data_IF_316365889796
#
_entry.id   IF_316365889796
#
_cell.length_a   1.000
_cell.length_b   1.000
_cell.length_c   1.000
_cell.angle_alpha   90.00
_cell.angle_beta   90.00
_cell.angle_gamma   90.00
#
_symmetry.space_group_name_H-M   'P 1'
#
loop_
_entity.id
_entity.type
_entity.pdbx_description
1 polymer ?
#
# COMPACT_ATOMS: atom_id res chain seq x y z
N UNK A 1 25.51 7.57 37.52
CA UNK A 1 25.43 7.71 35.88
C UNK A 1 25.09 6.42 35.42
N UNK A 2 23.61 6.03 35.35
CA UNK A 2 22.91 6.55 34.42
C UNK A 2 23.30 6.62 33.03
N UNK A 3 22.65 6.17 32.13
CA UNK A 3 22.03 4.94 31.75
C UNK A 3 22.61 4.37 30.49
N UNK A 4 22.49 2.69 30.68
CA UNK A 4 22.58 2.19 29.28
C UNK A 4 20.94 2.12 28.93
N UNK A 5 20.36 2.59 27.80
CA UNK A 5 19.22 2.69 27.39
C UNK A 5 19.63 1.82 25.96
N UNK A 6 19.00 0.75 25.81
CA UNK A 6 18.05 -0.25 25.32
C UNK A 6 18.07 0.09 23.99
N UNK A 7 18.40 -1.19 22.86
CA UNK A 7 17.85 -0.93 21.57
C UNK A 7 17.95 -2.82 21.13
N UNK A 8 16.89 -3.46 22.39
CA UNK A 8 16.14 -4.84 22.18
C UNK A 8 14.97 -3.77 21.38
N UNK A 9 15.06 -3.48 20.17
CA UNK A 9 14.38 -2.91 19.10
C UNK A 9 13.46 -4.27 18.72
N UNK A 10 12.38 -4.97 19.13
CA UNK A 10 11.55 -6.12 19.23
C UNK A 10 11.25 -6.14 17.99
N UNK A 11 11.99 -7.24 17.28
CA UNK A 11 11.74 -7.70 16.11
C UNK A 11 10.65 -8.50 15.61
N UNK A 12 9.28 -8.40 16.18
CA UNK A 12 8.23 -9.03 16.40
C UNK A 12 6.72 -8.76 15.82
N UNK A 13 6.75 -6.99 15.85
CA UNK A 13 5.25 -6.50 15.11
C UNK A 13 5.97 -5.74 14.22
N UNK A 14 7.04 -5.39 13.17
CA UNK A 14 6.92 -4.52 12.38
C UNK A 14 6.26 -4.66 10.84
N UNK A 15 5.08 -4.40 10.43
CA UNK A 15 4.11 -4.63 9.26
C UNK A 15 5.00 -3.68 8.11
N UNK A 16 6.06 -2.94 8.32
CA UNK A 16 6.34 -2.44 7.03
C UNK A 16 6.97 -3.84 6.17
N UNK A 17 6.30 -3.06 4.93
CA UNK A 17 6.59 -4.34 3.72
C UNK A 17 5.93 -5.43 3.85
N UNK A 18 4.31 -5.36 4.40
CA UNK A 18 3.42 -5.94 4.46
C UNK A 18 2.17 -5.63 3.45
N UNK A 19 1.34 -7.00 3.21
CA UNK A 19 0.17 -6.73 2.80
C UNK A 19 -1.05 -7.01 3.79
N UNK A 20 -1.82 -5.76 4.27
CA UNK A 20 -3.13 -6.24 5.09
C UNK A 20 -4.33 -6.59 3.84
N UNK A 21 -5.11 -7.42 3.95
CA UNK A 21 -6.14 -7.75 3.33
C UNK A 21 -7.60 -7.96 4.28
N UNK A 22 -8.12 -7.27 3.89
CA UNK A 22 -9.65 -6.82 4.41
C UNK A 22 -10.35 -7.86 4.56
N UNK A 23 -10.67 -8.93 6.01
CA UNK A 23 -11.62 -9.69 5.84
C UNK A 23 -13.17 -9.04 5.85
N UNK A 24 -13.88 -9.93 5.68
CA UNK A 24 -15.39 -9.84 5.98
C UNK A 24 -16.13 -9.33 7.24
N UNK A 25 -15.42 -9.69 7.80
CA UNK A 25 -15.65 -9.09 9.39
C UNK A 25 -15.18 -7.30 9.73
N UNK A 26 -14.13 -6.81 8.56
CA UNK A 26 -13.76 -5.44 8.87
C UNK A 26 -15.01 -4.97 7.99
N UNK A 27 -16.27 -4.03 9.30
CA UNK A 27 -17.39 -3.34 9.36
C UNK A 27 -16.97 -2.07 8.21
N UNK A 28 -15.68 -1.72 7.72
CA UNK A 28 -15.73 -0.20 7.12
C UNK A 28 -15.89 -0.68 5.33
N UNK A 29 -16.98 0.03 4.81
CA UNK A 29 -17.16 -0.09 3.52
C UNK A 29 -15.90 0.48 2.34
N UNK A 30 -15.02 1.31 3.16
CA UNK A 30 -14.40 2.09 1.98
C UNK A 30 -12.89 1.23 2.24
N UNK A 31 -13.03 -0.12 3.05
CA UNK A 31 -12.04 -1.30 3.05
C UNK A 31 -12.06 -2.12 2.85
N UNK A 32 -13.97 -2.68 2.34
CA UNK A 32 -14.01 -3.82 1.94
C UNK A 32 -13.45 -4.09 0.96
N UNK A 33 -12.73 -5.33 0.42
CA UNK A 33 -12.28 -6.25 -0.32
C UNK A 33 -10.91 -5.76 -1.08
N UNK A 34 -10.12 -4.71 -0.24
CA UNK A 34 -9.09 -4.08 0.13
C UNK A 34 -7.67 -4.94 0.06
N UNK A 35 -6.42 -4.55 -0.53
CA UNK A 35 -5.18 -4.77 -0.17
C UNK A 35 -4.34 -3.38 -0.20
N UNK A 36 -4.15 -3.51 1.41
CA UNK A 36 -3.47 -2.45 1.95
C UNK A 36 -1.86 -3.20 1.86
N UNK A 37 -0.44 -1.50 1.17
CA UNK A 37 0.29 -1.95 1.03
C UNK A 37 0.83 -1.28 2.42
N UNK A 38 1.29 -1.62 3.32
CA UNK A 38 1.61 -0.84 4.88
C UNK A 38 3.92 -0.38 4.10
N UNK A 39 3.50 0.83 4.15
CA UNK A 39 4.56 1.87 3.85
C UNK A 39 5.11 2.05 5.04
N UNK A 40 4.60 2.26 6.14
CA UNK A 40 5.53 2.40 7.60
C UNK A 40 4.66 2.00 8.77
N UNK A 41 5.17 0.82 9.65
CA UNK A 41 4.42 0.67 11.01
C UNK A 41 5.50 0.70 12.10
N UNK A 42 5.16 1.83 12.76
CA UNK A 42 6.46 2.10 14.05
C UNK A 42 5.16 2.68 15.62
N UNK A 43 5.87 2.99 16.56
CA UNK A 43 5.13 3.11 17.84
C UNK A 43 4.05 4.02 17.68
N UNK A 44 4.23 5.34 16.55
CA UNK A 44 3.59 6.41 16.84
C UNK A 44 2.36 5.53 15.62
N UNK A 45 1.99 4.63 15.07
CA UNK A 45 0.66 3.91 14.16
C UNK A 45 1.43 3.40 12.89
N UNK A 46 1.16 3.34 11.84
CA UNK A 46 0.75 2.61 11.04
C UNK A 46 0.76 3.53 9.36
N UNK A 47 0.84 3.76 8.74
CA UNK A 47 0.39 4.40 6.83
C UNK A 47 0.43 3.28 5.60
N UNK A 48 -0.28 3.28 4.77
CA UNK A 48 0.03 2.40 3.81
C UNK A 48 -0.79 2.99 2.47
N UNK A 49 -1.04 2.14 1.51
CA UNK A 49 -1.58 2.59 0.47
C UNK A 49 -2.54 1.39 -0.44
N UNK A 50 -3.95 2.02 -0.53
CA UNK A 50 -4.66 0.62 -0.95
C UNK A 50 -4.18 0.53 -2.73
N UNK A 51 -3.93 -0.95 -3.29
CA UNK A 51 -3.36 -1.34 -4.43
C UNK A 51 -4.33 -1.92 -5.10
N UNK A 52 -5.77 -2.27 -4.97
CA UNK A 52 -6.50 -2.87 -5.70
C UNK A 52 -7.65 -2.21 -6.17
N UNK A 53 -7.65 -0.67 -6.16
CA UNK A 53 -9.23 0.11 -6.23
C UNK A 53 -8.55 1.23 -7.05
N UNK A 54 -9.31 1.46 -8.19
CA UNK A 54 -9.41 2.44 -8.59
C UNK A 54 -10.07 3.71 -8.33
N UNK A 55 -8.99 4.87 -8.70
CA UNK A 55 -9.94 6.03 -8.50
C UNK A 55 -10.43 6.52 -9.55
N UNK A 56 -11.77 7.16 -9.44
CA UNK A 56 -12.14 7.86 -10.35
C UNK A 56 -11.24 8.80 -11.03
N UNK A 57 -10.43 9.46 -10.69
CA UNK A 57 -9.36 10.32 -10.72
C UNK A 57 -8.73 10.04 -12.05
N UNK A 58 -8.73 10.67 -13.10
CA UNK A 58 -7.95 10.67 -14.35
C UNK A 58 -6.42 10.78 -14.24
N UNK A 59 -5.44 9.42 -14.88
CA UNK A 59 -3.93 9.81 -14.95
C UNK A 59 -3.59 11.27 -15.18
N UNK A 60 -4.30 11.45 -16.34
CA UNK A 60 -3.94 12.98 -16.60
C UNK A 60 -4.11 13.91 -15.87
N UNK A 61 -4.98 13.87 -15.26
CA UNK A 61 -4.76 14.78 -13.27
C UNK A 61 -3.94 14.88 -12.79
N UNK A 62 -3.23 14.28 -12.57
CA UNK A 62 -1.82 14.11 -11.97
C UNK A 62 -0.45 14.82 -13.09
N UNK A 63 -0.49 14.13 -14.07
CA UNK A 63 0.71 15.02 -14.98
C UNK A 63 0.24 16.22 -15.38
N UNK A 64 -1.02 16.70 -15.85
CA UNK A 64 -1.28 17.71 -16.24
C UNK A 64 -0.88 19.04 -15.40
N UNK A 65 -1.27 18.51 -13.52
CA UNK A 65 -0.29 19.35 -12.44
C UNK A 65 1.10 19.53 -12.62
N UNK A 66 1.46 18.53 -12.96
CA UNK A 66 2.76 19.10 -13.18
C UNK A 66 3.55 19.52 -15.05
N UNK A 67 2.72 20.21 -15.37
CA UNK A 67 2.83 20.29 -16.66
C UNK A 67 3.33 19.41 -17.67
N UNK A 68 3.03 17.89 -17.52
CA UNK A 68 3.55 16.79 -18.39
C UNK A 68 2.39 16.44 -18.91
N UNK A 69 3.05 15.11 -20.35
CA UNK A 69 2.10 14.42 -20.58
C UNK A 69 1.98 13.09 -20.17
N UNK A 70 0.98 12.68 -20.05
CA UNK A 70 0.75 10.85 -19.29
C UNK A 70 2.16 10.14 -20.45
N UNK A 71 3.16 9.40 -19.70
CA UNK A 71 3.86 8.62 -20.59
C UNK A 71 2.89 7.31 -20.83
N UNK A 72 3.16 6.46 -21.89
CA UNK A 72 3.01 5.62 -22.80
C UNK A 72 2.86 4.69 -21.77
N UNK A 73 3.46 4.24 -20.83
CA UNK A 73 3.21 3.21 -19.76
C UNK A 73 2.12 3.39 -18.61
N UNK A 74 1.81 4.51 -18.68
CA UNK A 74 0.78 5.26 -17.80
C UNK A 74 -1.05 5.28 -18.38
N UNK A 75 -0.65 5.06 -20.12
CA UNK A 75 -1.84 5.49 -20.70
C UNK A 75 -3.05 4.79 -20.23
N UNK A 76 -2.81 3.37 -20.52
CA UNK A 76 -4.17 2.73 -19.74
C UNK A 76 -4.14 2.10 -18.05
N UNK A 77 -3.30 2.88 -17.44
CA UNK A 77 -3.42 2.45 -16.23
C UNK A 77 -4.05 3.65 -15.28
N UNK A 78 -4.77 2.96 -14.70
CA UNK A 78 -5.91 3.97 -13.54
C UNK A 78 -4.80 4.71 -12.19
N UNK A 79 -4.73 5.64 -11.66
CA UNK A 79 -4.52 6.11 -10.36
C UNK A 79 -5.54 4.98 -9.58
N UNK A 80 -4.86 4.60 -8.33
CA UNK A 80 -5.51 4.18 -7.38
C UNK A 80 -5.90 5.10 -6.34
N UNK A 81 -7.23 4.80 -6.15
CA UNK A 81 -7.47 5.20 -4.24
C UNK A 81 -6.87 4.47 -3.29
N UNK A 82 -5.91 4.96 -3.22
CA UNK A 82 -4.82 4.93 -2.09
C UNK A 82 -5.45 4.85 -0.24
N UNK A 83 -6.32 5.68 0.06
CA UNK A 83 -6.96 5.48 1.17
C UNK A 83 -7.91 7.02 1.58
N UNK A 84 -8.59 6.87 2.94
CA UNK A 84 -9.64 8.33 3.31
C UNK A 84 -8.60 9.57 3.38
N UNK A 85 -8.11 9.11 3.87
CA UNK A 85 -6.44 10.38 4.32
C UNK A 85 -6.08 11.15 3.53
N UNK A 86 -5.99 12.84 2.94
CA UNK A 86 -4.69 13.31 2.50
C UNK A 86 -5.36 13.31 0.75
N UNK A 87 -6.71 12.81 0.58
CA UNK A 87 -7.47 13.05 -1.03
C UNK A 87 -7.09 13.55 -1.88
N UNK A 88 -6.04 14.94 -1.39
CA UNK A 88 -5.55 15.65 -2.35
C UNK A 88 -4.01 16.25 -2.55
N UNK A 89 -3.99 14.70 -2.14
CA UNK A 89 -2.28 14.19 -2.53
C UNK A 89 -2.11 13.06 -2.87
N UNK A 90 -1.18 13.11 -3.86
CA UNK A 90 -0.05 12.15 -5.00
C UNK A 90 0.79 10.95 -3.78
N UNK A 91 0.56 10.03 -3.62
CA UNK A 91 1.49 8.78 -3.59
C UNK A 91 2.13 8.16 -4.65
N UNK A 92 3.48 7.81 -4.56
CA UNK A 92 3.95 7.06 -5.85
C UNK A 92 5.03 6.23 -4.67
N UNK A 93 4.41 4.84 -4.83
CA UNK A 93 5.30 3.33 -4.67
C UNK A 93 6.47 2.89 -6.01
N UNK A 94 7.50 2.51 -5.58
CA UNK A 94 8.11 2.95 -7.07
C UNK A 94 9.13 2.28 -6.56
N UNK A 95 10.06 1.45 -7.76
CA UNK A 95 11.29 0.86 -7.84
C UNK A 95 11.92 1.60 -8.95
N UNK A 96 13.68 1.52 -8.61
CA UNK A 96 14.26 1.30 -7.35
C UNK A 96 14.45 2.50 -6.39
N UNK A 97 14.47 2.12 -5.11
CA UNK A 97 15.19 3.56 -4.46
C UNK A 97 15.79 4.51 -4.61
N UNK A 98 15.17 5.66 -5.11
CA UNK A 98 15.98 6.53 -5.69
C UNK A 98 15.39 8.11 -4.86
N UNK A 99 17.01 8.51 -4.76
CA UNK A 99 17.43 9.89 -3.91
C UNK A 99 15.99 11.01 -4.18
N UNK A 100 15.02 10.90 -3.61
CA UNK A 100 13.96 12.34 -3.66
C UNK A 100 13.74 13.06 -2.55
N UNK A 101 12.95 14.65 -2.51
CA UNK A 101 12.92 15.24 -1.57
C UNK A 101 12.09 14.28 -0.58
N UNK A 102 10.87 13.88 -0.69
CA UNK A 102 10.20 13.59 0.15
C UNK A 102 10.21 11.72 -0.11
N UNK A 103 11.24 10.96 -0.12
CA UNK A 103 11.12 9.37 -0.13
C UNK A 103 11.21 8.80 0.88
N UNK A 104 10.99 7.57 1.19
CA UNK A 104 11.09 6.68 2.32
C UNK A 104 10.87 5.25 1.49
N UNK A 105 12.16 4.69 2.16
CA UNK A 105 12.47 3.23 1.84
C UNK A 105 11.77 2.56 2.98
N UNK A 106 10.72 1.67 1.90
CA UNK A 106 9.78 0.81 2.54
C UNK A 106 10.46 -0.87 2.58
N UNK A 107 10.66 -1.45 2.17
CA UNK A 107 11.43 -2.49 1.99
C UNK A 107 12.24 -3.07 0.70
N UNK A 108 13.32 -3.94 0.69
CA UNK A 108 14.19 -3.62 -0.49
C UNK A 108 14.36 -3.14 -1.04
N UNK A 109 13.74 -2.75 -2.35
CA UNK A 109 14.32 -1.77 -3.50
C UNK A 109 12.74 -0.80 -3.51
N UNK A 110 11.83 -1.26 -2.96
CA UNK A 110 10.63 -0.24 -2.89
C UNK A 110 10.93 1.12 -1.88
N UNK A 111 10.44 2.09 -2.22
CA UNK A 111 10.20 3.68 -1.86
C UNK A 111 8.39 3.75 -1.73
N UNK A 112 8.00 4.72 -0.84
CA UNK A 112 7.22 5.88 -1.49
C UNK A 112 7.59 7.04 -0.81
N UNK A 113 6.94 7.90 -2.28
CA UNK A 113 7.44 9.14 -2.30
C UNK A 113 5.93 10.34 -2.54
N UNK A 114 6.17 11.11 -2.08
CA UNK A 114 5.16 12.27 -2.05
C UNK A 114 5.32 13.83 -2.34
N UNK A 115 6.90 13.68 -3.14
CA UNK A 115 6.97 15.02 -3.52
C UNK A 115 6.62 14.77 -5.05
N UNK A 116 6.43 16.23 -5.41
CA UNK A 116 6.13 16.51 -7.10
C UNK A 116 7.19 15.77 -8.07
N UNK A 117 8.50 16.36 -7.83
CA UNK A 117 9.39 15.85 -8.57
C UNK A 117 9.62 14.19 -9.09
N UNK A 118 9.04 13.83 -8.72
CA UNK A 118 9.07 12.18 -8.88
C UNK A 118 8.18 12.08 -10.56
N UNK A 119 7.00 13.12 -10.58
CA UNK A 119 5.92 12.77 -11.53
C UNK A 119 6.89 13.57 -12.63
N UNK A 120 7.48 14.81 -12.54
CA UNK A 120 8.70 15.01 -14.11
C UNK A 120 9.59 13.61 -14.23
N UNK A 121 10.00 12.58 -13.19
CA UNK A 121 11.32 12.23 -13.35
C UNK A 121 10.40 10.90 -14.29
N UNK A 122 8.99 10.41 -13.52
CA UNK A 122 7.76 9.28 -14.05
C UNK A 122 7.65 9.64 -14.95
N UNK A 123 7.48 10.79 -16.14
CA UNK A 123 7.67 11.12 -17.36
C UNK A 123 9.30 11.06 -18.04
N UNK A 124 9.80 11.07 -17.38
CA UNK A 124 11.47 10.50 -18.22
C UNK A 124 11.03 8.76 -18.47
N UNK A 125 11.56 8.07 -19.13
CA UNK A 125 11.61 6.85 -19.23
C UNK A 125 12.85 5.99 -18.33
N UNK A 126 13.60 6.49 -18.05
CA UNK A 126 14.85 5.80 -17.70
C UNK A 126 15.21 6.13 -16.35
N UNK A 127 14.35 6.48 -15.17
CA UNK A 127 14.58 6.77 -13.88
C UNK A 127 13.77 6.32 -12.83
N UNK A 128 12.85 5.07 -13.47
CA UNK A 128 12.00 4.47 -12.61
C UNK A 128 11.50 3.48 -13.34
N UNK A 129 11.66 1.97 -13.12
CA UNK A 129 11.22 1.11 -13.37
C UNK A 129 9.83 0.78 -13.30
N UNK A 130 9.34 0.35 -12.05
CA UNK A 130 8.24 0.02 -12.29
C UNK A 130 7.32 1.15 -10.64
N UNK A 131 6.24 1.48 -11.32
CA UNK A 131 5.70 2.33 -9.88
C UNK A 131 4.20 2.55 -10.36
N UNK A 132 3.37 2.80 -9.10
CA UNK A 132 1.86 2.40 -9.04
C UNK A 132 1.89 3.95 -8.16
N UNK A 133 0.75 4.54 -8.75
CA UNK A 133 0.27 6.23 -8.59
C UNK A 133 -0.80 6.26 -7.75
N UNK A 134 -1.28 6.59 -6.59
CA UNK A 134 -2.28 6.51 -5.82
C UNK A 134 -3.31 7.96 -5.33
N UNK A 135 -4.00 8.15 -5.01
CA UNK A 135 -4.49 9.49 -4.40
C UNK A 135 -4.88 9.11 -2.99
N UNK A 136 -4.16 10.01 -1.70
CA UNK A 136 -4.64 9.58 -0.72
C UNK A 136 -3.71 8.25 -0.23
N UNK A 137 -4.17 8.39 1.48
CA UNK A 137 -3.74 7.34 2.27
C UNK A 137 -4.62 6.57 3.03
N UNK A 138 -4.14 5.31 3.41
CA UNK A 138 -4.29 5.11 4.54
C UNK A 138 -3.62 5.38 5.91
N UNK A 139 -4.06 5.85 7.39
CA UNK A 139 -3.49 5.74 8.26
C UNK A 139 -3.94 4.96 9.38
N UNK A 140 -3.32 4.78 10.11
CA UNK A 140 -3.69 4.27 11.84
C UNK A 140 -2.95 4.84 12.82
N UNK A 141 -4.16 4.87 13.62
CA UNK A 141 -3.18 5.68 14.96
C UNK A 141 -2.76 4.81 15.90
N UNK A 142 -1.20 4.76 16.74
CA UNK A 142 -0.57 3.94 17.53
C UNK A 142 -1.22 3.30 18.08
N UNK A 143 -1.17 1.73 17.64
CA UNK A 143 -2.04 0.43 18.54
C UNK A 143 -2.71 0.33 17.78
N UNK A 144 -3.47 1.24 16.36
CA UNK A 144 -4.88 0.58 16.17
C UNK A 144 -5.00 -0.45 15.37
N UNK A 145 -3.90 -0.27 14.69
CA UNK A 145 -3.95 -1.55 13.14
C UNK A 145 -3.71 -2.87 14.34
N UNK A 146 -3.14 -3.19 15.22
CA UNK A 146 -2.64 -4.34 16.29
C UNK A 146 -4.29 -4.33 16.69
N UNK A 147 -4.83 -3.52 17.25
CA UNK A 147 -5.99 -3.75 18.14
C UNK A 147 -7.09 -4.66 16.67
N UNK A 148 -6.96 -4.13 15.24
CA UNK A 148 -7.98 -4.51 14.78
C UNK A 148 -7.10 -6.15 13.89
N UNK A 149 -5.79 -6.42 14.08
CA UNK A 149 -5.61 -7.71 13.85
C UNK A 149 -5.76 -8.56 15.06
N UNK A 150 -6.00 -7.98 16.47
CA UNK A 150 -6.48 -8.75 17.52
C UNK A 150 -8.12 -9.11 17.13
N UNK A 151 -8.85 -8.44 16.00
CA UNK A 151 -10.25 -8.65 16.13
C UNK A 151 -10.12 -9.20 14.94
N UNK A 152 -9.15 -9.80 14.41
CA UNK A 152 -9.39 -10.12 12.52
C UNK A 152 -9.98 -9.34 11.58
N UNK A 153 -10.07 -8.80 11.84
CA UNK A 153 -10.51 -7.29 10.48
C UNK A 153 -9.10 -7.69 9.31
N UNK A 154 -8.13 -7.47 9.39
CA UNK A 154 -6.74 -7.73 8.39
C UNK A 154 -6.10 -9.08 8.64
N UNK A 155 -5.95 -9.59 7.62
CA UNK A 155 -4.87 -11.03 7.50
C UNK A 155 -3.82 -10.23 6.97
N UNK A 156 -2.32 -10.55 6.94
CA UNK A 156 -1.29 -10.13 6.94
C UNK A 156 -0.33 -10.81 5.89
N UNK A 157 0.27 -10.95 5.15
CA UNK A 157 1.39 -11.35 4.41
C UNK A 157 2.25 -10.32 3.81
N UNK A 158 3.53 -11.14 3.68
CA UNK A 158 4.66 -10.13 3.01
C UNK A 158 4.57 -10.05 1.72
N UNK A 159 4.82 -8.70 1.38
CA UNK A 159 4.52 -8.02 0.17
C UNK A 159 5.29 -8.93 -1.25
N UNK A 160 4.94 -8.60 -1.93
CA UNK A 160 4.80 -9.49 -2.88
C UNK A 160 5.35 -8.16 -4.19
N UNK A 161 6.18 -7.87 -5.01
CA UNK A 161 6.39 -7.14 -6.35
C UNK A 161 5.41 -7.83 -7.57
N UNK A 162 5.25 -8.78 -7.44
CA UNK A 162 4.47 -9.28 -8.82
C UNK A 162 2.77 -9.23 -8.29
N UNK A 163 2.55 -8.84 -7.19
CA UNK A 163 1.27 -8.46 -6.41
C UNK A 163 1.20 -6.85 -6.72
N UNK A 164 2.14 -5.87 -6.38
CA UNK A 164 2.48 -4.74 -5.97
C UNK A 164 2.32 -4.51 -7.74
N UNK A 165 2.94 -4.70 -8.57
CA UNK A 165 3.33 -3.89 -10.03
C UNK A 165 2.73 -4.69 -11.10
N UNK A 166 3.06 -6.11 -10.97
CA UNK A 166 2.80 -6.67 -12.23
C UNK A 166 1.12 -7.59 -12.64
N UNK A 167 0.67 -7.75 -11.10
CA UNK A 167 -0.67 -8.19 -11.31
C UNK A 167 -1.93 -7.61 -11.12
N UNK A 168 -2.72 -7.65 -12.33
CA UNK A 168 -3.86 -6.96 -12.47
C UNK A 168 -4.55 -6.34 -11.10
N UNK A 169 -5.27 -5.13 -11.20
CA UNK A 169 -5.64 -5.23 -10.05
C UNK A 169 -6.96 -6.11 -9.40
N UNK A 170 -8.01 -6.20 -10.25
CA UNK A 170 -8.79 -7.53 -9.47
C UNK A 170 -8.02 -8.37 -9.19
N UNK A 171 -6.98 -8.94 -9.78
CA UNK A 171 -6.70 -10.02 -8.81
C UNK A 171 -5.55 -10.14 -7.55
N UNK A 172 -4.98 -9.13 -7.45
CA UNK A 172 -4.23 -8.94 -6.64
C UNK A 172 -4.79 -9.67 -5.19
N UNK A 173 -6.30 -8.98 -5.07
CA UNK A 173 -6.66 -9.62 -3.25
C UNK A 173 -6.51 -10.81 -3.53
N UNK A 174 -7.75 -11.66 -4.21
CA UNK A 174 -7.11 -13.16 -4.91
C UNK A 174 -5.80 -14.13 -4.40
N UNK A 175 -4.46 -13.31 -5.33
CA UNK A 175 -3.14 -13.41 -5.31
C UNK A 175 -3.06 -13.68 -4.04
N UNK A 176 -2.92 -12.28 -3.02
CA UNK A 176 -2.42 -11.93 -2.10
C UNK A 176 -2.90 -13.31 -0.74
N UNK A 177 -4.25 -13.50 -1.19
CA UNK A 177 -5.17 -14.41 -0.10
C UNK A 177 -3.97 -15.58 -0.50
N UNK A 178 -3.67 -15.69 -1.54
CA UNK A 178 -3.30 -17.30 -1.90
C UNK A 178 -1.82 -17.76 -1.49
N UNK A 179 -1.20 -16.49 -1.17
CA UNK A 179 -0.30 -16.23 -0.21
C UNK A 179 -0.01 -16.87 1.00
N UNK A 180 -1.26 -17.23 1.84
CA UNK A 180 -1.24 -17.39 3.39
C UNK A 180 -1.93 -19.19 2.85
N UNK A 181 -1.73 -19.70 1.72
CA UNK A 181 -2.23 -20.67 1.25
C UNK A 181 -3.66 -21.11 1.54
N UNK A 182 -4.35 -20.16 1.50
CA UNK A 182 -5.82 -20.02 1.62
C UNK A 182 -6.23 -20.10 0.52
N UNK A 183 -7.17 -20.90 -0.08
CA UNK A 183 -7.96 -20.99 -1.57
C UNK A 183 -9.20 -20.24 -1.21
N UNK A 184 -9.97 -19.76 -2.00
CA UNK A 184 -11.12 -18.65 -1.46
C UNK A 184 -12.27 -19.40 -1.03
N UNK A 185 -12.11 -21.06 -1.38
CA UNK A 185 -13.32 -22.23 -0.64
C UNK A 185 -13.55 -21.96 0.74
N UNK A 186 -12.13 -21.95 1.25
CA UNK A 186 -12.27 -22.22 2.65
C UNK A 186 -12.89 -21.04 4.07
N UNK A 187 -13.32 -20.12 2.97
CA UNK A 187 -13.41 -18.90 3.76
C UNK A 187 -15.27 -18.93 3.90
N UNK A 188 -16.02 -19.96 3.45
CA UNK A 188 -17.38 -19.83 3.48
C UNK A 188 -17.93 -20.61 4.19
N UNK A 189 -16.99 -21.35 5.24
CA UNK A 189 -17.18 -22.67 6.16
C UNK A 189 -17.39 -22.29 7.60
N UNK A 190 -17.43 -20.34 7.96
CA UNK A 190 -17.86 -20.12 9.39
C UNK A 190 -19.56 -19.74 9.62
N UNK A 191 -20.89 -20.35 8.27
CA UNK A 191 -21.57 -19.56 9.06
C UNK A 191 -22.53 -21.01 8.88
N UNK A 192 -22.79 -21.83 9.84
CA UNK A 192 -23.20 -23.19 9.51
C UNK A 192 -23.27 -23.58 11.05
N UNK A 193 -23.72 -23.04 12.31
CA UNK A 193 -24.01 -24.49 13.43
C UNK A 193 -24.94 -24.91 13.06
N UNK A 194 -25.33 -25.93 13.46
CA UNK A 194 -26.56 -26.77 13.74
C UNK A 194 -26.75 -27.33 15.19
#
# INVERSE_FOLDING_TARGET
MAAQHSKAFSIMDKLTNHFLIATPALEDPFFAGSVVYICRHDDDGAMGVIINKASPIPMEAVFSAAEKDVPDRFQNQPILMGGPVQIDRGFVVHTPCGAWQSSFPVGGDTALTTSRDIIERLAQNDAVEKAILTIGCSSWSAGQLEQELAQNSWLTVPADDAILFDIPLRKRHRAALSKLGIQPAALMQGAGHA
#
